data_IF_902633125160
#
_entry.id   IF_902633125160
#
_cell.length_a   1.000
_cell.length_b   1.000
_cell.length_c   1.000
_cell.angle_alpha   90.00
_cell.angle_beta   90.00
_cell.angle_gamma   90.00
#
_symmetry.space_group_name_H-M   'P 1'
#
loop_
_entity.id
_entity.type
_entity.pdbx_description
1 polymer ?
#
# COMPACT_ATOMS: atom_id res chain seq x y z
N UNK A 1 -48.81 -55.26 31.80
CA UNK A 1 -48.52 -53.89 31.82
C UNK A 1 -47.29 -53.74 32.25
N UNK A 2 -46.31 -54.14 32.43
CA UNK A 2 -45.01 -53.48 32.49
C UNK A 2 -44.30 -53.15 31.11
N UNK A 3 -44.44 -54.05 30.10
CA UNK A 3 -44.08 -53.69 28.79
C UNK A 3 -44.49 -52.31 28.24
N UNK A 4 -45.46 -51.74 28.57
CA UNK A 4 -46.49 -50.52 27.93
C UNK A 4 -45.83 -49.47 28.77
N UNK A 5 -45.83 -49.17 30.23
CA UNK A 5 -44.49 -48.13 31.15
C UNK A 5 -43.68 -48.14 30.23
N UNK A 6 -42.83 -49.18 29.58
CA UNK A 6 -41.38 -48.95 29.38
C UNK A 6 -41.36 -48.17 28.44
N UNK A 7 -42.38 -48.50 27.15
CA UNK A 7 -42.67 -47.51 26.20
C UNK A 7 -42.65 -46.14 26.27
N UNK A 8 -43.90 -45.83 27.41
CA UNK A 8 -43.98 -44.44 28.03
C UNK A 8 -42.68 -43.72 28.08
N UNK A 9 -42.16 -44.35 29.13
CA UNK A 9 -40.83 -44.26 29.88
C UNK A 9 -39.69 -43.92 28.89
N UNK A 10 -39.33 -44.11 27.68
CA UNK A 10 -38.14 -43.93 26.95
C UNK A 10 -38.94 -42.70 26.10
N UNK A 11 -40.33 -42.81 25.88
CA UNK A 11 -40.88 -41.53 24.86
C UNK A 11 -40.45 -40.01 25.69
N UNK A 12 -41.11 -40.24 27.38
CA UNK A 12 -40.82 -39.00 27.88
C UNK A 12 -39.25 -38.59 27.94
N UNK A 13 -38.35 -39.13 27.68
CA UNK A 13 -36.69 -39.21 27.76
C UNK A 13 -36.47 -38.48 26.59
N UNK A 14 -36.98 -39.13 25.61
CA UNK A 14 -36.43 -38.73 24.27
C UNK A 14 -36.94 -37.06 24.05
N UNK A 15 -38.34 -36.95 24.40
CA UNK A 15 -38.91 -35.43 24.46
C UNK A 15 -38.51 -34.39 24.92
N UNK A 16 -37.65 -35.14 26.43
CA UNK A 16 -37.29 -33.85 27.18
C UNK A 16 -35.34 -33.73 26.68
N UNK A 17 -34.77 -34.93 26.13
CA UNK A 17 -33.36 -34.51 25.57
C UNK A 17 -33.95 -33.77 23.85
N UNK A 18 -34.54 -34.01 23.23
CA UNK A 18 -35.28 -33.19 22.36
C UNK A 18 -35.33 -31.09 22.82
N UNK A 19 -36.17 -31.65 23.34
CA UNK A 19 -36.41 -30.05 23.98
C UNK A 19 -35.19 -29.32 25.13
N UNK A 20 -34.53 -29.70 25.45
CA UNK A 20 -33.20 -29.23 26.41
C UNK A 20 -32.12 -28.55 24.77
N UNK A 21 -32.15 -29.62 23.91
CA UNK A 21 -31.19 -29.54 22.63
C UNK A 21 -31.68 -28.28 22.09
N UNK A 22 -33.11 -28.17 21.99
CA UNK A 22 -33.64 -27.01 21.26
C UNK A 22 -33.50 -25.62 22.07
N UNK A 23 -33.85 -25.73 23.05
CA UNK A 23 -33.26 -24.85 24.07
C UNK A 23 -32.10 -24.49 24.44
N UNK A 24 -30.68 -25.23 24.27
CA UNK A 24 -29.48 -24.69 23.65
C UNK A 24 -29.49 -24.16 22.46
N UNK A 25 -29.97 -25.15 21.78
CA UNK A 25 -29.87 -23.83 20.34
C UNK A 25 -30.41 -23.05 20.23
N UNK A 26 -31.45 -22.32 20.65
CA UNK A 26 -32.63 -21.12 21.30
C UNK A 26 -31.14 -20.08 21.97
N UNK A 27 -30.89 -20.84 23.07
CA UNK A 27 -29.75 -20.07 24.15
C UNK A 27 -28.57 -19.69 23.27
N UNK A 28 -28.20 -20.39 21.99
CA UNK A 28 -26.71 -20.16 21.46
C UNK A 28 -27.17 -19.61 20.15
N UNK A 29 -27.93 -19.67 19.37
CA UNK A 29 -28.55 -17.94 18.67
C UNK A 29 -29.33 -16.99 19.22
N UNK A 30 -29.60 -16.90 20.63
CA UNK A 30 -29.83 -15.85 21.72
C UNK A 30 -28.46 -14.94 21.70
N UNK A 31 -27.35 -16.09 21.81
CA UNK A 31 -26.55 -15.44 22.34
C UNK A 31 -25.67 -14.68 21.49
N UNK A 32 -25.63 -15.37 19.83
CA UNK A 32 -25.28 -14.93 18.73
C UNK A 32 -25.82 -13.08 17.85
N UNK A 33 -27.35 -13.44 18.74
CA UNK A 33 -28.15 -12.14 18.16
C UNK A 33 -28.10 -10.98 19.22
N UNK A 34 -27.74 -11.25 20.60
CA UNK A 34 -27.56 -10.03 21.43
C UNK A 34 -25.86 -10.54 22.34
N UNK A 35 -24.95 -10.37 22.08
CA UNK A 35 -23.59 -9.62 22.17
C UNK A 35 -23.95 -8.11 21.77
N UNK A 36 -24.54 -6.80 22.52
CA UNK A 36 -24.46 -6.07 22.40
C UNK A 36 -23.35 -5.98 23.42
N UNK A 37 -21.87 -5.95 23.01
CA UNK A 37 -20.83 -5.32 23.76
C UNK A 37 -21.00 -3.84 24.32
N UNK A 38 -21.86 -3.47 25.53
CA UNK A 38 -22.06 -2.58 25.94
C UNK A 38 -20.37 -1.83 26.77
N UNK A 39 -19.39 -2.18 25.79
CA UNK A 39 -18.17 -1.36 25.79
C UNK A 39 -18.12 -0.29 24.92
N UNK A 40 -18.58 0.66 25.80
CA UNK A 40 -18.34 2.59 24.94
C UNK A 40 -16.97 2.62 25.33
N UNK A 41 -15.96 1.87 24.52
CA UNK A 41 -14.69 2.59 23.42
C UNK A 41 -15.39 3.08 22.26
N UNK A 42 -16.10 4.93 22.40
CA UNK A 42 -16.21 5.55 21.59
C UNK A 42 -14.73 5.69 21.06
N UNK A 43 -13.86 4.25 20.08
CA UNK A 43 -13.00 4.95 19.67
C UNK A 43 -13.78 5.45 18.35
N UNK A 44 -13.40 7.00 18.58
CA UNK A 44 -13.83 7.71 17.96
C UNK A 44 -12.88 7.82 16.54
N UNK A 45 -13.49 7.05 15.38
CA UNK A 45 -13.24 6.58 14.11
C UNK A 45 -13.23 8.04 13.54
N UNK A 46 -11.63 8.63 13.58
CA UNK A 46 -11.57 9.82 13.18
C UNK A 46 -11.03 9.51 11.70
N UNK A 47 -11.31 10.37 10.65
CA UNK A 47 -11.24 10.49 9.13
C UNK A 47 -9.91 10.00 9.04
N UNK A 48 -9.77 8.64 8.22
CA UNK A 48 -8.79 7.86 7.60
C UNK A 48 -7.59 8.95 6.89
N UNK A 49 -6.63 9.54 7.79
CA UNK A 49 -5.57 10.15 7.12
C UNK A 49 -4.28 9.15 6.15
N UNK A 50 -3.99 9.90 5.28
CA UNK A 50 -2.93 8.95 4.41
C UNK A 50 -2.00 8.49 5.55
N UNK A 51 -1.95 7.19 5.07
CA UNK A 51 -0.54 5.94 6.14
C UNK A 51 0.85 6.68 5.34
N UNK A 52 1.90 7.29 6.37
CA UNK A 52 3.14 7.42 6.22
C UNK A 52 3.82 6.41 5.35
N UNK A 53 4.23 6.84 4.03
CA UNK A 53 5.26 5.89 2.87
C UNK A 53 6.78 6.76 2.86
N UNK A 54 7.53 5.86 3.02
CA UNK A 54 9.07 5.61 2.18
C UNK A 54 9.34 4.99 1.32
N UNK A 55 9.92 5.10 0.37
CA UNK A 55 10.72 4.59 -0.39
C UNK A 55 12.23 4.64 -0.52
N UNK A 56 12.43 4.13 -0.46
CA UNK A 56 13.92 3.91 0.31
C UNK A 56 15.01 3.08 -0.65
N UNK A 57 15.44 3.12 -1.49
CA UNK A 57 17.06 2.45 -2.06
C UNK A 57 18.06 2.38 -1.62
N UNK A 58 18.48 2.98 -0.59
CA UNK A 58 20.06 2.64 0.20
C UNK A 58 19.81 1.38 0.78
N UNK A 59 21.33 1.33 1.53
CA UNK A 59 21.00 -0.12 2.69
C UNK A 59 20.41 0.81 3.61
N UNK A 60 19.33 -0.46 3.95
CA UNK A 60 18.59 -0.15 5.15
C UNK A 60 19.56 0.19 6.75
N UNK A 61 20.66 -0.58 6.94
CA UNK A 61 21.54 -0.57 7.74
C UNK A 61 22.62 0.38 7.93
N UNK A 62 22.34 1.37 6.78
CA UNK A 62 22.91 2.77 6.98
C UNK A 62 22.34 3.99 6.76
N UNK A 63 21.02 3.68 7.26
CA UNK A 63 19.98 5.30 6.84
C UNK A 63 20.15 6.08 7.96
N UNK A 64 20.00 7.31 7.28
CA UNK A 64 20.28 8.91 8.35
C UNK A 64 22.07 8.25 9.00
N UNK A 65 22.56 7.62 8.44
CA UNK A 65 24.32 7.41 9.49
C UNK A 65 23.83 6.14 10.56
N UNK A 66 23.15 5.25 10.45
CA UNK A 66 23.03 4.77 11.29
C UNK A 66 24.21 3.47 11.29
N UNK A 67 25.70 3.27 10.81
CA UNK A 67 26.31 2.65 10.39
C UNK A 67 26.53 1.24 10.92
N UNK A 68 25.20 0.46 10.49
CA UNK A 68 24.99 -0.49 10.88
C UNK A 68 24.22 -1.13 12.88
N UNK A 69 24.13 -0.05 12.94
CA UNK A 69 23.39 0.20 14.24
C UNK A 69 21.96 -0.01 14.13
N UNK A 70 21.27 -1.14 13.91
CA UNK A 70 19.77 -1.43 13.81
C UNK A 70 18.84 -1.17 14.65
N UNK A 71 19.33 -0.89 16.11
CA UNK A 71 18.31 0.53 16.63
C UNK A 71 17.83 1.59 15.93
N UNK A 72 18.90 2.29 15.28
CA UNK A 72 18.85 3.23 15.03
C UNK A 72 18.20 3.46 13.18
N UNK A 73 18.83 1.82 12.70
CA UNK A 73 17.49 1.78 11.62
C UNK A 73 16.27 2.12 11.87
N UNK A 74 16.16 1.16 13.28
CA UNK A 74 14.42 0.32 13.02
C UNK A 74 13.73 1.62 13.73
N UNK A 75 14.00 2.78 14.12
CA UNK A 75 13.85 4.08 14.86
C UNK A 75 13.50 4.83 13.71
N UNK A 76 14.08 4.95 12.49
CA UNK A 76 13.80 5.32 11.50
C UNK A 76 12.82 5.06 10.40
N UNK A 77 12.91 3.91 10.02
CA UNK A 77 12.06 3.50 9.14
C UNK A 77 10.14 3.03 10.21
N UNK A 78 10.63 2.85 11.42
CA UNK A 78 9.09 2.43 12.52
C UNK A 78 8.37 4.25 12.49
N UNK A 79 8.62 5.16 11.69
CA UNK A 79 8.00 5.93 11.58
C UNK A 79 6.94 6.09 10.47
N UNK A 80 6.87 4.91 9.56
CA UNK A 80 6.51 5.00 8.40
C UNK A 80 5.43 3.70 8.65
N UNK A 81 4.15 3.63 8.18
CA UNK A 81 3.26 2.53 7.95
C UNK A 81 4.04 1.67 6.87
N UNK A 82 4.20 1.87 5.62
CA UNK A 82 4.92 1.45 4.45
C UNK A 82 5.80 1.92 4.43
N UNK A 83 7.07 1.01 3.58
CA UNK A 83 8.29 1.08 3.18
C UNK A 83 8.56 0.51 2.17
N UNK A 84 8.86 0.86 1.00
CA UNK A 84 9.58 0.45 0.01
C UNK A 84 11.14 0.30 0.17
N UNK A 85 11.61 -1.26 0.38
CA UNK A 85 13.10 -1.18 0.07
C UNK A 85 13.76 -1.99 -1.47
N UNK A 86 15.31 -0.81 -2.14
CA UNK A 86 15.81 -0.83 -3.22
C UNK A 86 15.96 -2.62 -3.32
N UNK A 87 16.38 -2.89 -4.93
CA UNK A 87 16.59 -3.75 -5.70
C UNK A 87 18.09 -4.72 -5.14
N UNK A 88 18.00 -5.38 -4.68
CA UNK A 88 19.70 -6.51 -4.50
C UNK A 88 19.51 -7.01 -2.78
N UNK A 89 19.04 -6.51 -1.96
CA UNK A 89 18.82 -6.49 -0.98
C UNK A 89 18.65 -7.94 -0.69
N UNK A 90 17.53 -8.78 -1.39
CA UNK A 90 17.29 -10.22 -1.39
C UNK A 90 18.25 -10.92 -1.68
N UNK A 91 19.23 -10.34 -2.24
CA UNK A 91 20.70 -11.26 -2.48
C UNK A 91 21.34 -11.47 -1.22
N UNK A 92 21.83 -12.66 -1.01
CA UNK A 92 23.09 -12.49 0.46
C UNK A 92 24.05 -12.80 -0.01
N UNK A 93 24.18 -13.15 -1.36
CA UNK A 93 25.66 -12.85 -2.10
C UNK A 93 26.00 -11.58 -2.80
N UNK A 94 26.90 -11.69 -3.76
CA UNK A 94 27.43 -10.44 -4.16
C UNK A 94 27.82 -11.63 -5.38
N UNK A 95 27.47 -11.31 -6.76
CA UNK A 95 27.65 -11.89 -8.18
C UNK A 95 28.04 -10.65 -9.04
N UNK A 96 29.29 -10.31 -9.58
CA UNK A 96 29.72 -9.48 -10.23
C UNK A 96 28.92 -9.14 -11.16
N UNK A 97 28.38 -10.03 -12.22
CA UNK A 97 27.96 -10.42 -13.46
C UNK A 97 26.15 -10.11 -13.26
N UNK A 98 25.95 -10.15 -11.84
CA UNK A 98 24.14 -9.98 -11.84
C UNK A 98 23.69 -8.23 -11.65
N UNK A 99 22.61 -7.82 -12.01
CA UNK A 99 22.58 -6.24 -12.09
C UNK A 99 21.34 -6.25 -11.16
N UNK A 100 21.23 -5.77 -9.96
CA UNK A 100 22.10 -5.47 -8.52
C UNK A 100 22.99 -6.85 -8.42
N UNK A 101 24.29 -6.52 -7.98
CA UNK A 101 25.08 -7.48 -7.98
C UNK A 101 24.91 -8.30 -6.68
N UNK A 102 23.94 -7.98 -5.70
CA UNK A 102 23.70 -8.38 -3.93
C UNK A 102 24.37 -7.41 -3.31
N UNK A 103 23.50 -7.41 -1.93
CA UNK A 103 23.84 -6.65 -1.04
C UNK A 103 25.01 -7.42 0.43
N UNK A 104 25.16 -8.81 -0.40
CA UNK A 104 26.25 -9.72 0.41
C UNK A 104 26.12 -10.06 1.91
N UNK A 105 26.54 -10.92 2.92
CA UNK A 105 25.89 -11.43 3.54
C UNK A 105 25.35 -10.27 5.13
N UNK A 106 26.04 -10.01 5.05
CA UNK A 106 26.43 -8.82 6.07
C UNK A 106 24.62 -8.20 6.13
N UNK A 107 24.45 -7.13 4.80
CA UNK A 107 23.46 -6.82 4.40
C UNK A 107 22.25 -7.03 4.48
N UNK A 108 21.84 -8.34 3.76
CA UNK A 108 21.00 -9.13 4.02
C UNK A 108 20.32 -9.37 5.03
N UNK A 109 21.35 -10.38 6.05
CA UNK A 109 20.73 -10.81 7.24
C UNK A 109 20.82 -8.89 8.02
N UNK A 110 21.07 -7.95 7.94
CA UNK A 110 20.15 -6.70 8.34
C UNK A 110 19.68 -5.90 8.20
N UNK A 111 18.98 -6.46 7.02
CA UNK A 111 17.74 -5.69 6.02
C UNK A 111 16.46 -6.93 6.67
N UNK A 112 16.80 -8.22 6.80
CA UNK A 112 16.00 -9.31 6.82
C UNK A 112 15.57 -9.10 8.50
N UNK A 113 16.37 -8.59 9.59
CA UNK A 113 16.10 -8.30 10.98
C UNK A 113 15.28 -6.76 11.19
N UNK A 114 15.90 -6.19 10.26
CA UNK A 114 14.71 -4.85 10.34
C UNK A 114 13.65 -4.84 9.76
N UNK A 115 13.27 -5.63 8.38
CA UNK A 115 12.02 -5.81 8.17
C UNK A 115 11.42 -6.69 9.48
N UNK A 116 11.56 -7.67 10.02
CA UNK A 116 11.06 -8.37 10.76
C UNK A 116 10.84 -7.33 12.72
N UNK A 117 11.53 -6.70 13.12
CA UNK A 117 11.38 -5.96 14.26
C UNK A 117 10.46 -4.85 13.49
N UNK A 118 10.77 -4.18 12.27
CA UNK A 118 9.60 -3.30 11.64
C UNK A 118 7.92 -3.67 11.87
N UNK A 119 7.43 -4.91 11.41
CA UNK A 119 6.76 -5.70 11.68
C UNK A 119 5.73 -5.85 13.21
N UNK A 120 6.90 -6.15 14.07
CA UNK A 120 6.72 -5.98 15.31
C UNK A 120 6.98 -4.56 16.11
N UNK A 121 6.77 -2.91 15.36
CA UNK A 121 6.88 -1.90 15.74
C UNK A 121 5.31 -1.69 15.99
N UNK A 122 5.15 -0.64 16.87
CA UNK A 122 4.16 0.18 17.36
C UNK A 122 3.36 0.21 16.11
N UNK A 123 3.64 0.86 14.90
CA UNK A 123 3.32 0.50 13.77
C UNK A 123 2.70 -0.32 12.87
N UNK A 124 3.19 -1.20 12.51
CA UNK A 124 2.98 -2.37 12.47
C UNK A 124 4.11 -2.34 10.98
N UNK A 125 4.64 -1.75 10.29
CA UNK A 125 4.87 -0.83 9.46
C UNK A 125 5.21 -2.10 8.59
N UNK A 126 4.77 -1.71 7.16
CA UNK A 126 4.66 -2.93 6.13
C UNK A 126 5.79 -2.38 5.35
N UNK A 127 6.63 -3.90 4.67
CA UNK A 127 7.42 -3.60 4.10
C UNK A 127 7.16 -3.93 2.59
N UNK A 128 7.61 -3.68 1.70
CA UNK A 128 7.60 -4.27 0.57
C UNK A 128 8.98 -4.06 -0.65
N UNK A 129 9.36 -5.26 -0.87
CA UNK A 129 10.75 -5.67 -1.68
C UNK A 129 10.46 -4.66 -3.23
N UNK A 130 11.59 -4.03 -3.82
CA UNK A 130 11.49 -3.97 -4.98
C UNK A 130 12.08 -5.38 -6.19
N UNK A 131 10.92 -5.27 -7.41
CA UNK A 131 11.50 -5.52 -8.17
C UNK A 131 10.95 -4.57 -9.51
N UNK A 132 12.11 -4.79 -10.70
CA UNK A 132 11.78 -4.19 -11.99
C UNK A 132 10.75 -5.07 -12.41
N UNK A 133 9.95 -4.76 -13.49
CA UNK A 133 8.88 -5.60 -14.25
C UNK A 133 9.05 -5.10 -15.65
N UNK A 134 9.75 -4.16 -15.95
CA UNK A 134 10.04 -3.40 -17.31
C UNK A 134 11.24 -3.76 -17.94
N UNK A 135 11.83 -2.82 -18.63
CA UNK A 135 12.77 -2.73 -19.41
C UNK A 135 14.21 -2.53 -19.22
N UNK A 136 14.34 -1.86 -18.12
CA UNK A 136 15.43 -1.21 -17.33
C UNK A 136 16.71 -2.26 -17.00
N UNK A 137 15.54 -3.61 -16.55
CA UNK A 137 16.28 -4.38 -16.13
C UNK A 137 16.11 -5.55 -17.07
N UNK A 138 15.40 -5.70 -17.63
CA UNK A 138 14.45 -7.06 -18.17
C UNK A 138 14.62 -8.07 -17.78
N UNK A 139 14.37 -8.19 -16.49
CA UNK A 139 14.26 -9.14 -15.87
C UNK A 139 13.59 -10.59 -16.60
N UNK A 140 13.63 -11.80 -17.05
CA UNK A 140 13.25 -12.67 -17.44
C UNK A 140 12.42 -13.55 -16.17
N UNK A 141 11.09 -13.96 -16.47
CA UNK A 141 10.26 -14.15 -15.89
C UNK A 141 10.29 -14.80 -14.80
N UNK A 142 11.20 -15.73 -14.78
CA UNK A 142 11.87 -16.81 -13.59
C UNK A 142 12.71 -16.44 -12.98
N UNK A 143 13.08 -15.64 -13.02
CA UNK A 143 14.05 -14.38 -11.96
C UNK A 143 13.43 -13.28 -11.06
N UNK A 144 11.94 -12.85 -12.02
CA UNK A 144 10.97 -12.60 -11.08
C UNK A 144 10.34 -12.96 -10.19
N UNK A 145 10.25 -14.40 -10.28
CA UNK A 145 9.60 -15.54 -9.24
C UNK A 145 10.53 -15.64 -8.72
N UNK A 146 11.65 -15.58 -8.36
CA UNK A 146 13.06 -16.15 -7.67
C UNK A 146 12.95 -15.02 -7.20
N UNK A 147 12.97 -13.31 -7.53
CA UNK A 147 13.23 -12.14 -5.96
C UNK A 147 12.23 -12.39 -5.78
N UNK A 148 10.69 -12.46 -6.25
CA UNK A 148 9.51 -12.34 -5.52
C UNK A 148 9.72 -13.48 -4.03
N UNK A 149 10.43 -14.48 -4.21
CA UNK A 149 10.40 -15.99 -2.90
C UNK A 149 11.21 -15.51 -2.26
N UNK A 150 12.77 -15.18 -2.35
CA UNK A 150 13.71 -14.36 -1.74
C UNK A 150 13.46 -12.79 -1.17
N UNK A 151 12.22 -12.44 -1.08
CA UNK A 151 11.95 -11.44 -0.37
C UNK A 151 11.00 -12.03 0.21
N UNK A 152 9.88 -12.53 -0.01
CA UNK A 152 9.22 -13.12 0.80
C UNK A 152 9.70 -14.13 2.38
N UNK A 153 10.83 -14.67 1.72
CA UNK A 153 11.69 -15.11 2.79
C UNK A 153 12.67 -14.25 4.08
N UNK A 154 12.59 -13.07 3.69
CA UNK A 154 12.75 -12.07 4.64
C UNK A 154 11.51 -11.79 5.33
N UNK A 155 10.09 -12.04 5.00
CA UNK A 155 9.33 -11.55 5.92
C UNK A 155 8.70 -10.34 5.37
N UNK A 156 8.51 -9.78 4.00
CA UNK A 156 8.04 -8.73 3.75
C UNK A 156 6.27 -9.11 3.31
N UNK A 157 5.58 -7.69 3.49
CA UNK A 157 4.05 -7.82 3.52
C UNK A 157 3.98 -7.80 2.04
N UNK A 158 4.85 -7.23 0.67
CA UNK A 158 4.50 -7.42 -0.56
C UNK A 158 5.77 -7.06 -0.98
N UNK A 159 5.59 -7.06 -2.81
CA UNK A 159 6.40 -6.65 -3.84
C UNK A 159 5.96 -5.51 -4.23
N UNK A 160 7.18 -4.68 -4.64
CA UNK A 160 6.53 -3.09 -4.89
C UNK A 160 7.29 -3.46 -6.79
N UNK A 161 6.54 -4.10 -7.36
CA UNK A 161 6.65 -3.68 -9.13
C UNK A 161 6.49 -2.42 -9.84
N UNK A 162 8.08 -2.30 -9.84
CA UNK A 162 8.24 -0.79 -10.75
C UNK A 162 8.32 -0.96 -12.06
N UNK A 163 8.26 0.13 -12.59
CA UNK A 163 7.87 0.26 -14.30
C UNK A 163 7.02 -0.72 -15.15
N UNK A 164 5.75 -1.12 -14.42
CA UNK A 164 4.94 -1.85 -14.65
C UNK A 164 3.72 -1.44 -16.07
N UNK A 165 4.18 -0.32 -17.03
CA UNK A 165 3.42 0.13 -17.92
C UNK A 165 3.80 -0.59 -18.99
N UNK A 166 3.04 -0.63 -19.96
CA UNK A 166 3.60 -1.08 -20.88
C UNK A 166 4.40 -0.61 -21.93
N UNK A 167 4.62 1.04 -22.13
CA UNK A 167 5.68 2.18 -21.84
C UNK A 167 6.99 1.83 -21.73
N UNK A 168 7.05 1.17 -21.32
CA UNK A 168 7.99 0.00 -20.18
C UNK A 168 8.52 -1.28 -20.75
N UNK A 169 7.56 -1.99 -22.27
CA UNK A 169 7.85 -3.08 -22.03
C UNK A 169 6.71 -4.94 -22.20
N UNK A 170 6.39 -3.45 -20.76
CA UNK A 170 5.43 -5.14 -19.93
C UNK A 170 4.18 -5.37 -20.77
N UNK A 171 3.92 -6.59 -20.99
CA UNK A 171 2.70 -7.27 -21.48
C UNK A 171 1.39 -7.77 -20.52
N UNK A 172 0.21 -7.76 -20.61
CA UNK A 172 -0.71 -7.94 -20.03
C UNK A 172 -0.36 -9.00 -18.92
N UNK A 173 0.57 -10.04 -19.99
CA UNK A 173 0.43 -11.74 -19.77
C UNK A 173 1.95 -11.17 -18.83
N UNK A 174 2.61 -10.81 -18.64
CA UNK A 174 3.80 -10.53 -17.97
C UNK A 174 3.32 -9.73 -16.41
N UNK A 175 2.47 -8.76 -16.86
CA UNK A 175 2.18 -8.55 -15.24
C UNK A 175 1.31 -9.45 -14.30
N UNK A 176 0.05 -10.18 -15.14
CA UNK A 176 -0.36 -11.50 -14.49
C UNK A 176 0.53 -12.66 -14.07
N UNK A 177 1.39 -13.07 -15.06
CA UNK A 177 2.45 -13.75 -14.10
C UNK A 177 3.37 -13.32 -12.83
N UNK A 178 3.36 -12.11 -12.75
CA UNK A 178 4.42 -11.71 -11.88
C UNK A 178 3.41 -11.38 -10.73
N UNK A 179 2.25 -11.19 -10.63
CA UNK A 179 1.22 -10.58 -9.81
C UNK A 179 0.63 -11.96 -8.84
N UNK A 180 -0.26 -12.83 -10.19
CA UNK A 180 -0.17 -13.90 -9.63
C UNK A 180 0.67 -14.69 -8.56
N UNK A 181 2.03 -15.01 -8.63
CA UNK A 181 3.16 -15.02 -8.33
C UNK A 181 3.20 -14.53 -7.03
N UNK A 182 3.11 -13.06 -6.81
CA UNK A 182 3.15 -12.69 -5.57
C UNK A 182 2.03 -13.14 -4.68
N UNK A 183 0.51 -12.73 -5.02
CA UNK A 183 -0.28 -13.76 -4.67
C UNK A 183 -0.47 -14.87 -4.20
N UNK A 184 -0.05 -16.43 -5.20
CA UNK A 184 0.64 -17.44 -4.53
C UNK A 184 1.40 -17.34 -3.13
N UNK A 185 2.44 -16.36 -3.24
CA UNK A 185 3.21 -16.00 -2.05
C UNK A 185 2.32 -15.97 -0.95
N UNK A 186 1.09 -15.31 -0.77
CA UNK A 186 0.48 -14.55 -0.02
C UNK A 186 0.76 -13.38 0.19
N UNK A 187 2.15 -12.85 -0.45
CA UNK A 187 1.96 -11.34 -0.27
C UNK A 187 0.77 -10.42 -1.22
N UNK A 188 1.39 -9.10 -0.78
CA UNK A 188 0.14 -8.15 -1.41
C UNK A 188 1.22 -7.52 -2.96
N UNK A 189 0.49 -7.19 -4.00
CA UNK A 189 1.18 -6.33 -5.05
C UNK A 189 1.01 -5.15 -5.18
N UNK A 190 2.02 -4.15 -4.82
CA UNK A 190 2.44 -2.87 -5.32
C UNK A 190 3.04 -2.34 -6.60
N UNK A 191 1.72 -1.75 -7.52
CA UNK A 191 2.13 -1.48 -9.28
C UNK A 191 3.00 0.43 -8.78
N UNK A 192 3.62 0.38 -10.09
CA UNK A 192 4.00 1.76 -10.17
C UNK A 192 4.48 1.80 -11.67
N UNK A 193 3.12 2.59 -12.32
CA UNK A 193 3.51 2.76 -14.06
C UNK A 193 3.23 4.39 -13.92
N UNK A 194 3.73 4.97 -15.20
CA UNK A 194 3.55 5.86 -15.43
C UNK A 194 1.89 6.25 -16.29
N UNK A 195 1.85 5.05 -17.09
CA UNK A 195 0.03 4.78 -17.08
C UNK A 195 -0.12 4.00 -16.81
N UNK A 196 -1.41 4.68 -16.00
CA UNK A 196 -2.39 4.10 -14.91
C UNK A 196 -3.25 3.03 -15.79
N UNK A 197 -4.04 3.82 -17.11
CA UNK A 197 -4.76 2.58 -17.77
C UNK A 197 -3.61 1.40 -18.75
N UNK A 198 -2.46 1.11 -18.38
CA UNK A 198 -1.56 -0.10 -18.78
C UNK A 198 -2.05 -0.99 -17.53
N UNK A 199 -2.64 -0.52 -16.78
CA UNK A 199 -2.79 -1.88 -15.31
C UNK A 199 -3.92 -2.37 -15.45
N UNK A 200 -4.88 -1.07 -16.06
CA UNK A 200 -6.32 -1.75 -15.49
C UNK A 200 -7.00 -1.90 -17.17
N UNK A 201 -6.53 -1.91 -18.19
CA UNK A 201 -6.81 -2.16 -19.78
C UNK A 201 -7.53 -3.23 -20.08
N UNK A 202 -8.45 -3.75 -20.40
CA UNK A 202 -9.36 -4.71 -20.60
C UNK A 202 -9.58 -5.51 -21.82
N UNK A 203 -9.25 -3.83 -23.34
CA UNK A 203 -9.58 -4.13 -24.16
C UNK A 203 -8.28 -4.90 -25.19
N UNK A 204 -8.25 -4.88 -26.24
CA UNK A 204 -7.21 -5.69 -27.04
C UNK A 204 -6.33 -4.57 -27.27
N UNK A 205 -5.33 -4.34 -26.91
CA UNK A 205 -3.61 -3.11 -27.26
C UNK A 205 -2.80 -4.00 -27.70
N UNK A 206 -2.28 -3.67 -29.18
CA UNK A 206 -1.31 -4.42 -29.32
C UNK A 206 0.31 -4.00 -29.16
N UNK A 207 1.06 -4.89 -29.35
CA UNK A 207 2.33 -4.30 -29.00
C UNK A 207 2.50 -3.16 -29.35
N UNK A 208 3.54 -2.25 -28.27
CA UNK A 208 4.08 -0.99 -28.52
C UNK A 208 5.73 -1.47 -29.70
N UNK A 209 6.34 -0.35 -29.85
CA UNK A 209 7.97 -0.85 -30.65
C UNK A 209 8.46 -1.16 -28.71
N UNK A 210 8.30 -1.00 -28.01
CA UNK A 210 9.22 -1.69 -26.95
C UNK A 210 8.40 -2.87 -26.46
N UNK A 211 7.86 -3.52 -26.66
CA UNK A 211 7.24 -5.05 -26.57
C UNK A 211 6.35 -4.32 -25.90
N UNK A 212 5.55 -3.49 -25.32
CA UNK A 212 4.24 -3.67 -24.32
C UNK A 212 3.11 -3.82 -24.62
N UNK A 213 1.87 -4.21 -24.02
CA UNK A 213 0.63 -4.40 -24.53
C UNK A 213 -0.35 -5.23 -23.86
N UNK A 214 -1.35 -5.32 -24.39
CA UNK A 214 -2.25 -6.41 -24.06
C UNK A 214 -2.94 -7.27 -25.20
N UNK A 215 -2.03 -8.28 -26.06
CA UNK A 215 -3.10 -8.64 -27.45
C UNK A 215 -3.83 -8.97 -27.54
N UNK A 216 -4.06 -9.88 -26.20
CA UNK A 216 -5.13 -10.70 -26.19
C UNK A 216 -6.45 -10.31 -25.26
N UNK A 217 -6.29 -9.07 -24.64
CA UNK A 217 -7.54 -8.30 -23.73
C UNK A 217 -7.51 -9.10 -22.54
N UNK A 218 -6.71 -9.41 -22.26
CA UNK A 218 -6.37 -10.57 -20.73
C UNK A 218 -7.14 -9.01 -19.57
N UNK A 219 -8.09 -9.76 -19.51
CA UNK A 219 -8.64 -8.94 -17.69
C UNK A 219 -7.09 -8.38 -16.84
N UNK A 220 -7.24 -7.90 -15.87
CA UNK A 220 -6.27 -7.32 -14.79
C UNK A 220 -6.09 -8.65 -13.84
N UNK A 221 -5.53 -8.46 -12.81
CA UNK A 221 -5.71 -9.12 -11.87
C UNK A 221 -5.48 -8.80 -10.78
N UNK A 222 -5.27 -7.29 -10.26
CA UNK A 222 -5.00 -7.02 -9.63
C UNK A 222 -6.29 -6.65 -8.76
N UNK A 223 -6.01 -7.05 -6.89
CA UNK A 223 -7.59 -7.65 -6.22
C UNK A 223 -7.66 -6.63 -5.00
N UNK A 224 -8.53 -6.67 -4.15
CA UNK A 224 -8.57 -5.41 -3.22
C UNK A 224 -7.71 -5.43 -1.81
N UNK A 225 -6.53 -6.10 -1.86
CA UNK A 225 -5.35 -5.73 -1.21
C UNK A 225 -4.09 -5.69 -1.83
N UNK A 226 -4.37 -5.50 -2.97
CA UNK A 226 -3.35 -4.59 -4.08
C UNK A 226 -3.10 -3.09 -4.09
N UNK A 227 -1.70 -2.36 -4.27
CA UNK A 227 -1.52 -1.17 -4.39
C UNK A 227 -1.06 -0.35 -6.10
N UNK A 228 -1.76 0.65 -5.64
CA UNK A 228 -0.86 1.13 -6.96
C UNK A 228 -0.45 2.69 -6.60
N UNK A 229 0.99 3.47 -6.77
CA UNK A 229 1.76 4.20 -7.23
C UNK A 229 1.40 5.30 -7.45
N UNK A 230 1.23 6.80 -7.40
CA UNK A 230 0.81 7.44 -7.80
C UNK A 230 2.31 8.41 -7.78
N UNK A 231 3.27 7.86 -8.74
CA UNK A 231 4.39 8.98 -9.21
C UNK A 231 4.79 9.57 -10.59
N UNK A 232 4.74 11.00 -10.59
CA UNK A 232 4.93 12.11 -9.08
C UNK A 232 3.67 12.22 -9.00
N UNK A 233 3.19 12.46 -7.51
CA UNK A 233 1.71 13.13 -6.86
C UNK A 233 2.28 14.18 -6.47
N UNK A 234 1.11 15.27 -7.05
CA UNK A 234 1.54 16.94 -6.64
C UNK A 234 2.87 17.61 -7.11
N UNK A 235 3.93 16.58 -6.64
CA UNK A 235 5.19 17.72 -6.84
C UNK A 235 6.37 16.49 -7.80
N UNK A 236 6.32 16.68 -9.10
CA UNK A 236 6.87 16.28 -10.08
C UNK A 236 8.98 17.20 -10.23
N UNK A 237 9.88 16.14 -9.93
CA UNK A 237 11.00 17.28 -10.14
C UNK A 237 11.58 18.18 -9.71
N UNK A 238 10.56 18.39 -8.10
CA UNK A 238 10.35 19.36 -7.21
C UNK A 238 9.64 20.85 -7.89
N UNK A 239 8.74 20.51 -8.40
CA UNK A 239 8.00 21.57 -8.98
C UNK A 239 6.53 20.77 -9.08
N UNK A 240 5.42 21.92 -8.86
CA UNK A 240 3.84 21.83 -8.74
C UNK A 240 3.69 21.42 -10.48
N UNK A 241 2.90 20.04 -9.98
CA UNK A 241 2.17 19.34 -11.41
C UNK A 241 0.56 19.78 -11.54
N UNK A 242 0.75 21.04 -12.24
CA UNK A 242 -0.77 21.26 -12.72
C UNK A 242 -1.67 20.68 -13.69
N UNK A 243 -0.86 19.54 -14.09
CA UNK A 243 -1.32 18.25 -14.76
C UNK A 243 -2.00 17.32 -14.40
N UNK A 244 -1.76 17.35 -12.41
CA UNK A 244 -2.48 16.10 -11.77
C UNK A 244 -4.11 15.67 -11.99
N UNK A 245 -4.85 16.97 -11.87
CA UNK A 245 -6.18 16.72 -11.26
C UNK A 245 -6.83 15.48 -12.76
N UNK A 246 -6.45 15.33 -14.03
CA UNK A 246 -6.92 14.16 -14.96
C UNK A 246 -7.01 12.46 -14.32
N UNK A 247 -4.89 12.67 -13.73
CA UNK A 247 -4.37 11.43 -13.75
C UNK A 247 -5.55 10.95 -12.83
N UNK A 248 -4.83 11.65 -11.25
CA UNK A 248 -6.05 11.63 -10.34
C UNK A 248 -7.45 10.83 -10.36
N UNK A 249 -8.26 11.97 -11.09
CA UNK A 249 -9.61 11.28 -11.34
C UNK A 249 -9.42 9.96 -12.03
N UNK A 250 -8.61 9.89 -13.12
CA UNK A 250 -8.47 8.46 -13.63
C UNK A 250 -8.05 7.06 -12.58
N UNK A 251 -7.18 7.57 -11.69
CA UNK A 251 -7.02 6.38 -10.33
C UNK A 251 -7.88 6.13 -9.56
N UNK A 252 -8.81 7.59 -9.08
CA UNK A 252 -9.93 7.43 -8.41
C UNK A 252 -11.23 6.48 -9.25
N UNK A 253 -10.97 6.78 -9.90
CA UNK A 253 -12.31 5.84 -10.98
C UNK A 253 -11.79 4.59 -11.39
N UNK A 254 -10.62 4.23 -11.16
CA UNK A 254 -9.99 2.34 -11.04
C UNK A 254 -10.40 2.14 -9.76
N UNK A 255 -10.00 2.59 -8.66
CA UNK A 255 -9.97 2.55 -7.16
C UNK A 255 -10.90 2.18 -6.89
N UNK A 256 -12.44 3.02 -7.69
CA UNK A 256 -13.64 2.79 -7.55
C UNK A 256 -14.25 1.00 -8.08
N UNK A 257 -13.36 0.64 -9.06
CA UNK A 257 -13.81 -0.29 -10.23
C UNK A 257 -13.16 -1.98 -9.78
N UNK A 258 -12.09 -1.39 -8.68
CA UNK A 258 -11.32 -2.66 -8.92
C UNK A 258 -10.95 -2.84 -7.25
N UNK A 259 -11.40 -1.82 -6.54
CA UNK A 259 -11.22 -2.03 -4.67
C UNK A 259 -9.73 -1.75 -4.23
N UNK A 260 -8.89 -1.01 -5.33
CA UNK A 260 -7.43 -0.96 -4.94
C UNK A 260 -6.96 0.03 -3.83
N UNK A 261 -5.49 -0.15 -3.32
CA UNK A 261 -5.30 0.86 -2.73
C UNK A 261 -4.27 1.61 -3.59
N UNK A 262 -5.05 3.49 -3.27
CA UNK A 262 -4.03 4.54 -3.98
C UNK A 262 -2.54 4.72 -2.93
N UNK A 263 -1.26 4.82 -3.55
CA UNK A 263 -0.47 5.64 -2.77
C UNK A 263 0.04 6.94 -3.60
N UNK A 264 0.60 8.00 -3.07
CA UNK A 264 1.29 8.86 -4.01
C UNK A 264 2.42 9.19 -3.29
N UNK A 265 3.76 9.65 -4.08
CA UNK A 265 4.72 10.06 -3.81
C UNK A 265 5.73 11.41 -4.60
N UNK A 266 5.77 12.13 -3.80
CA UNK A 266 6.47 12.93 -4.65
C UNK A 266 7.81 12.90 -5.21
N UNK A 267 8.34 13.66 -6.30
CA UNK A 267 9.67 13.55 -6.56
C UNK A 267 9.82 14.88 -6.84
N UNK A 268 11.97 14.83 -6.51
CA UNK A 268 12.29 15.78 -7.00
C UNK A 268 13.92 15.70 -7.29
N UNK A 269 14.51 16.56 -8.13
CA UNK A 269 15.82 16.54 -8.67
C UNK A 269 16.93 16.63 -7.19
N UNK A 270 18.14 15.80 -7.56
CA UNK A 270 19.24 15.06 -7.16
C UNK A 270 19.82 16.55 -6.28
N UNK A 271 19.50 17.98 -7.13
CA UNK A 271 20.08 19.22 -6.31
C UNK A 271 19.12 20.24 -5.76
N UNK A 272 17.54 19.32 -5.61
CA UNK A 272 16.84 20.28 -5.05
C UNK A 272 16.32 19.78 -3.49
N UNK A 273 16.55 20.94 -2.68
CA UNK A 273 16.13 20.70 -1.05
C UNK A 273 14.74 20.77 -1.07
N UNK A 274 14.35 19.87 -0.15
CA UNK A 274 12.97 19.62 0.78
C UNK A 274 12.86 20.99 0.91
N UNK A 275 11.05 21.15 0.54
CA UNK A 275 10.17 22.36 0.78
C UNK A 275 9.11 21.84 1.50
N UNK A 276 8.72 22.25 2.60
CA UNK A 276 7.46 22.25 3.49
C UNK A 276 6.23 22.69 2.83
N UNK A 277 6.44 23.86 2.05
CA UNK A 277 4.62 23.97 1.38
C UNK A 277 4.66 23.27 0.55
N UNK A 278 5.70 22.86 -0.30
CA UNK A 278 5.18 21.50 -1.18
C UNK A 278 5.16 20.02 -0.56
N UNK A 279 5.54 19.96 0.61
CA UNK A 279 5.03 18.65 1.16
C UNK A 279 3.95 19.05 1.66
N UNK A 280 3.28 20.19 2.54
CA UNK A 280 2.33 20.52 2.99
C UNK A 280 1.00 20.73 1.84
N UNK A 281 1.18 20.94 0.66
CA UNK A 281 0.13 20.99 -0.51
C UNK A 281 -0.03 19.88 -0.75
N UNK A 282 0.84 18.54 -1.18
CA UNK A 282 0.81 17.73 -1.47
C UNK A 282 -0.08 16.79 -0.51
N UNK A 283 0.33 16.83 1.03
CA UNK A 283 -0.15 16.36 1.87
C UNK A 283 -1.61 16.23 2.10
N UNK A 284 -2.16 17.70 2.00
CA UNK A 284 -3.51 18.07 1.69
C UNK A 284 -4.09 17.46 0.62
N UNK A 285 -3.86 17.67 -0.03
CA UNK A 285 -4.08 16.92 -1.70
C UNK A 285 -4.67 15.64 -1.27
N UNK A 286 -3.63 14.70 -0.66
CA UNK A 286 -3.91 13.12 -0.56
C UNK A 286 -4.74 12.89 0.46
N UNK A 287 -5.14 13.79 1.48
CA UNK A 287 -6.51 13.61 2.45
C UNK A 287 -7.39 14.11 1.71
N UNK A 288 -7.53 15.43 0.61
CA UNK A 288 -8.40 15.88 0.30
C UNK A 288 -9.18 14.88 -0.52
N UNK A 289 -8.58 13.78 -1.35
CA UNK A 289 -9.18 12.74 -2.43
C UNK A 289 -8.95 11.94 -1.66
N UNK A 290 -8.66 11.29 -0.53
CA UNK A 290 -8.95 9.86 0.51
C UNK A 290 -7.90 8.92 0.07
N UNK A 291 -6.43 9.29 -0.75
CA UNK A 291 -5.61 8.46 -0.95
C UNK A 291 -5.22 7.37 0.16
N UNK A 292 -4.82 6.52 0.16
CA UNK A 292 -4.20 5.58 1.34
C UNK A 292 -3.11 5.72 1.87
N UNK A 293 -2.50 6.00 0.98
CA UNK A 293 -0.79 6.54 1.57
C UNK A 293 -0.22 7.49 1.25
N UNK A 294 0.91 8.30 1.85
CA UNK A 294 1.33 9.80 0.66
C UNK A 294 3.22 9.51 1.20
N UNK A 295 4.20 9.99 0.26
CA UNK A 295 5.69 9.99 0.96
C UNK A 295 6.03 10.74 0.13
N UNK A 296 7.34 11.77 1.12
CA UNK A 296 7.78 12.81 0.33
C UNK A 296 9.15 11.71 -0.56
N UNK A 297 9.33 11.60 -1.92
CA UNK A 297 10.38 11.09 -2.64
C UNK A 297 11.64 11.83 -2.01
N UNK A 298 12.28 11.47 -1.72
CA UNK A 298 13.97 11.93 -1.37
C UNK A 298 15.05 11.96 -2.72
N UNK A 299 15.88 12.66 -3.31
CA UNK A 299 16.25 12.93 -3.88
C UNK A 299 17.04 11.01 -4.82
N UNK A 300 16.64 10.56 -5.92
CA UNK A 300 16.94 9.17 -6.48
C UNK A 300 16.52 8.26 -5.18
N UNK A 301 15.27 8.12 -4.14
CA UNK A 301 14.97 7.50 -3.15
C UNK A 301 16.21 6.93 -2.27
N UNK A 302 16.68 8.05 -1.61
CA UNK A 302 18.04 7.89 -1.04
C UNK A 302 19.18 7.06 -1.59
N UNK A 303 19.21 6.34 -3.20
CA UNK A 303 20.10 5.30 -3.62
C UNK A 303 21.56 5.48 -3.26
N UNK A 304 21.81 7.05 -3.43
CA UNK A 304 23.19 7.50 -3.25
C UNK A 304 23.60 7.79 -1.96
N UNK A 305 22.85 8.41 -1.08
CA UNK A 305 23.52 8.92 0.11
C UNK A 305 22.79 8.16 1.39
N UNK A 306 22.02 7.56 1.27
CA UNK A 306 21.17 6.93 2.68
C UNK A 306 20.39 7.84 3.57
N UNK A 307 19.80 8.77 3.33
CA UNK A 307 19.26 10.04 3.84
C UNK A 307 17.82 9.80 3.71
N UNK A 308 17.06 9.70 4.41
CA UNK A 308 15.57 9.54 4.87
C UNK A 308 15.63 10.36 5.79
N UNK A 309 15.84 11.65 5.47
CA UNK A 309 15.20 12.83 6.74
C UNK A 309 13.85 12.68 7.12
N UNK A 310 13.38 12.56 8.75
CA UNK A 310 12.05 13.16 9.22
C UNK A 310 11.20 14.21 8.90
N UNK A 311 10.45 14.37 8.00
CA UNK A 311 9.74 15.66 7.43
C UNK A 311 8.59 15.50 8.44
N UNK A 312 8.03 17.06 9.27
CA UNK A 312 7.17 17.45 9.58
C UNK A 312 5.79 17.31 8.78
N UNK A 313 4.68 16.28 8.80
CA UNK A 313 3.82 17.01 8.25
C UNK A 313 2.89 18.13 8.48
N UNK A 314 1.95 18.68 8.40
CA UNK A 314 0.97 19.49 8.28
C UNK A 314 0.30 19.45 9.83
N UNK A 315 0.37 20.44 10.68
CA UNK A 315 -0.79 20.42 11.57
C UNK A 315 -2.14 20.72 11.49
N UNK A 316 -2.75 19.49 12.38
CA UNK A 316 -4.00 19.14 11.93
C UNK A 316 -4.55 20.21 12.90
N UNK A 317 -6.28 20.40 13.04
CA UNK A 317 -7.31 21.60 13.79
C UNK A 317 -6.88 20.32 15.49
N UNK A 318 -7.21 21.08 16.37
CA UNK A 318 -7.30 20.42 18.01
C UNK A 318 -8.18 19.02 17.39
N UNK A 319 -9.40 19.84 17.32
CA UNK A 319 -10.43 18.71 16.80
C UNK A 319 -10.38 17.67 16.26
N UNK A 320 -9.25 17.52 15.48
CA UNK A 320 -9.36 16.76 13.68
C UNK A 320 -9.90 17.16 12.43
N UNK A 321 -9.69 16.47 11.81
CA UNK A 321 -10.73 16.42 10.47
C UNK A 321 -12.59 16.00 10.55
N UNK A 322 -12.60 15.55 11.41
CA UNK A 322 -13.75 14.58 11.83
C UNK A 322 -14.06 13.33 11.81
N UNK A 323 -15.14 12.58 11.30
CA UNK A 323 -14.61 11.22 11.29
C UNK A 323 -15.03 10.61 9.70
N UNK A 324 -15.32 11.40 8.80
CA UNK A 324 -15.83 10.75 7.70
C UNK A 324 -16.70 11.79 6.27
N UNK A 325 -15.91 11.97 5.22
CA UNK A 325 -16.31 12.89 4.48
C UNK A 325 -17.96 13.12 3.83
N UNK A 326 -18.22 13.71 3.49
CA UNK A 326 -20.03 14.29 3.50
C UNK A 326 -20.18 14.97 2.37
N UNK A 327 -19.32 15.13 1.50
CA UNK A 327 -19.14 15.13 -0.11
C UNK A 327 -18.47 14.58 -0.86
N UNK A 328 -18.60 14.20 -2.37
CA UNK A 328 -17.60 14.49 -2.63
C UNK A 328 -16.71 15.26 -3.01
N UNK A 329 -15.94 15.14 -3.87
CA UNK A 329 -14.51 16.22 -4.17
C UNK A 329 -15.41 17.62 -5.21
N UNK A 330 -15.44 18.33 -5.24
CA UNK A 330 -16.34 19.60 -5.72
C UNK A 330 -15.26 20.78 -6.39
N UNK A 331 -15.14 20.56 -8.04
CA UNK A 331 -14.04 21.79 -8.20
C UNK A 331 -14.88 22.96 -8.46
N UNK A 332 -14.13 24.26 -7.82
CA UNK A 332 -14.28 25.56 -7.64
C UNK A 332 -13.29 26.20 -8.08
N UNK A 333 -13.12 26.44 -9.40
CA UNK A 333 -11.76 26.94 -9.97
C UNK A 333 -11.48 28.58 -9.19
N UNK A 334 -10.25 28.44 -8.38
CA UNK A 334 -8.66 27.64 -8.91
C UNK A 334 -8.98 26.28 -7.52
N UNK A 335 -9.99 26.11 -6.55
CA UNK A 335 -9.72 25.44 -5.68
C UNK A 335 -10.96 24.39 -5.92
N UNK A 336 -9.95 22.61 -5.29
CA UNK A 336 -10.74 21.44 -5.34
C UNK A 336 -11.18 21.81 -3.49
N UNK A 337 -12.63 21.49 -3.54
CA UNK A 337 -13.14 21.16 -1.98
C UNK A 337 -13.97 19.94 -1.47
N UNK A 338 -13.66 19.38 -0.23
CA UNK A 338 -14.41 18.46 0.10
C UNK A 338 -15.26 18.62 1.36
N UNK A 339 -16.35 18.57 1.95
CA UNK A 339 -16.59 18.53 3.32
C UNK A 339 -16.55 17.46 3.96
N UNK A 340 -15.96 17.69 5.42
CA UNK A 340 -15.86 16.40 6.49
C UNK A 340 -17.55 16.79 7.07
N UNK A 341 -17.47 16.19 8.10
CA UNK A 341 -18.60 16.51 9.36
C UNK A 341 -18.11 17.43 9.93
N UNK A 342 -17.05 18.41 10.26
CA UNK A 342 -16.44 18.99 10.91
C UNK A 342 -16.48 20.10 10.42
N UNK A 343 -15.40 20.16 9.01
CA UNK A 343 -15.34 21.05 8.30
C UNK A 343 -15.15 21.09 6.61
N UNK A 344 -14.65 21.57 6.09
CA UNK A 344 -14.06 21.46 4.96
C UNK A 344 -12.29 21.76 4.25
N UNK A 345 -12.36 20.30 4.03
CA UNK A 345 -10.89 20.74 3.01
C UNK A 345 -11.07 21.18 1.58
N UNK A 346 -10.08 21.82 1.80
CA UNK A 346 -9.54 22.40 0.15
C UNK A 346 -7.88 22.84 -0.01
N UNK A 347 -8.03 22.54 -1.06
CA UNK A 347 -6.34 22.63 -2.57
C UNK A 347 -6.94 24.01 -3.39
N UNK A 348 -5.99 24.56 -3.54
CA UNK A 348 -5.73 25.76 -4.04
C UNK A 348 -4.79 25.97 -5.36
N UNK A 349 -4.98 25.45 -6.44
CA UNK A 349 -4.03 25.71 -7.01
C UNK A 349 -3.65 26.66 -7.91
N UNK A 350 -3.43 28.13 -7.73
CA UNK A 350 -3.17 28.64 -8.09
C UNK A 350 -2.17 29.62 -6.93
N UNK A 351 -2.58 28.96 -5.76
CA UNK A 351 -1.74 29.57 -4.78
C UNK A 351 -0.78 28.36 -4.08
N UNK A 352 -0.97 27.27 -4.57
CA UNK A 352 -0.13 26.33 -4.27
C UNK A 352 -0.60 25.62 -2.73
N UNK A 353 -1.29 26.29 -1.95
CA UNK A 353 -1.85 26.01 -0.40
C UNK A 353 -3.12 24.57 -0.41
N UNK A 354 -2.92 23.78 0.83
CA UNK A 354 -4.17 23.03 0.88
C UNK A 354 -4.38 23.61 2.74
N UNK A 355 -6.16 23.24 3.10
CA UNK A 355 -5.98 23.05 4.24
C UNK A 355 -7.13 22.55 5.13
N UNK A 356 -8.06 22.80 5.36
CA UNK A 356 -8.96 22.19 6.71
C UNK A 356 -9.83 23.91 7.20
#
# INVERSE_FOLDING_TARGET
MLKVMRKFWHKKLFYKAILNFLLLMLIACYKESYSINSDSNDNIEQLPLPKSLAIYYGFPSLVNGAKGDLSLALNTFAEYDIVVFGDGLEFRDVVATRRPTGAGVAEYENTKKIINLLKESKRHTSVYGYIDLGNTQNLPITEIENRARLWAEMGVAGIFLDEAGYDYGVTRTRQTVAITTIHNLGLQAFLNAYNLEDLFETKIVPLNNVGGGNPNGENPVLGVNDLVLLESFQIRNGEYDDTYPNRLSQAISYREKFNIKLLGVTTILLNQSFNQAQLDYAWWSATLWGINGFGWGEPNYASSNNLLPKHLLPSLPKDGLGKRFTSDVVQKKPQYLRKTNRGRLFIDLENHVGGF
#
